data_IF_913718414984
#
_entry.id   IF_913718414984
#
_cell.length_a   1.000
_cell.length_b   1.000
_cell.length_c   1.000
_cell.angle_alpha   90.00
_cell.angle_beta   90.00
_cell.angle_gamma   90.00
#
_symmetry.space_group_name_H-M   'P 1'
#
loop_
_entity.id
_entity.type
_entity.pdbx_description
1 polymer ?
#
# COMPACT_ATOMS: atom_id res chain seq x y z
N UNK A 1 -14.34 -5.14 7.12
CA UNK A 1 -13.49 -5.59 5.65
C UNK A 1 -12.03 -5.43 5.81
N UNK A 2 -11.10 -5.96 5.54
CA UNK A 2 -9.73 -5.88 5.93
C UNK A 2 -9.22 -5.08 4.50
N UNK A 3 -8.72 -3.75 4.27
CA UNK A 3 -7.83 -3.48 3.22
C UNK A 3 -6.91 -4.76 3.31
N UNK A 4 -6.36 -4.92 1.87
CA UNK A 4 -5.12 -5.80 1.45
C UNK A 4 -4.50 -4.99 0.03
N UNK A 5 -3.18 -5.14 -0.03
CA UNK A 5 -2.39 -4.52 -0.93
C UNK A 5 -2.97 -4.86 -2.34
N UNK A 6 -3.30 -3.88 -3.05
CA UNK A 6 -3.69 -3.99 -4.74
C UNK A 6 -3.12 -4.75 -5.45
N UNK A 7 -1.59 -4.85 -5.21
CA UNK A 7 -1.10 -5.54 -6.21
C UNK A 7 -0.20 -6.69 -5.26
N UNK A 8 -0.16 -7.95 -6.00
CA UNK A 8 0.57 -8.56 -5.23
C UNK A 8 2.34 -8.53 -6.11
N UNK A 9 3.34 -8.69 -5.02
CA UNK A 9 4.48 -8.75 -5.68
C UNK A 9 5.87 -9.74 -4.80
N UNK A 10 6.86 -10.26 -5.45
CA UNK A 10 7.61 -10.73 -4.60
C UNK A 10 8.53 -9.41 -3.49
N UNK A 11 8.66 -9.45 -2.05
CA UNK A 11 9.51 -9.23 -1.49
C UNK A 11 8.26 -8.39 -0.64
N UNK A 12 7.38 -8.12 -0.21
CA UNK A 12 6.45 -8.02 0.36
C UNK A 12 6.58 -8.44 1.46
N UNK A 13 6.49 -7.54 2.70
CA UNK A 13 7.10 -7.79 3.91
C UNK A 13 5.70 -8.85 4.51
N UNK A 14 4.88 -9.26 3.78
CA UNK A 14 3.66 -9.95 4.39
C UNK A 14 4.23 -11.00 5.39
N UNK A 15 4.76 -12.16 5.03
CA UNK A 15 5.47 -12.94 6.09
C UNK A 15 5.94 -12.79 7.16
N UNK A 16 6.41 -11.30 7.09
CA UNK A 16 6.94 -10.51 8.36
C UNK A 16 6.16 -9.87 9.49
N UNK A 17 5.15 -9.79 8.53
CA UNK A 17 4.44 -8.94 10.04
C UNK A 17 4.13 -8.72 11.26
N UNK A 18 3.82 -10.19 11.43
CA UNK A 18 3.63 -10.52 12.93
C UNK A 18 4.91 -10.37 13.40
N UNK A 19 6.03 -10.61 12.92
CA UNK A 19 7.28 -10.40 13.36
C UNK A 19 7.61 -8.84 14.17
N UNK A 20 7.80 -8.39 13.05
CA UNK A 20 7.84 -6.78 12.86
C UNK A 20 7.04 -5.91 13.94
N UNK A 21 5.54 -6.55 14.07
CA UNK A 21 4.77 -5.81 14.64
C UNK A 21 5.16 -5.99 16.44
N UNK A 22 5.80 -7.39 16.96
CA UNK A 22 5.88 -7.40 18.21
C UNK A 22 6.99 -6.57 18.48
N UNK A 23 8.02 -6.19 17.83
CA UNK A 23 9.30 -5.46 18.10
C UNK A 23 8.66 -3.56 18.03
N UNK A 24 7.86 -3.48 17.19
CA UNK A 24 7.09 -2.20 17.31
C UNK A 24 6.51 -1.81 18.26
N UNK A 25 6.91 -0.44 18.41
CA UNK A 25 6.45 0.43 20.16
C UNK A 25 4.97 0.11 19.79
N UNK A 26 4.29 -0.25 21.05
CA UNK A 26 3.01 0.35 21.69
C UNK A 26 2.68 0.97 20.85
N UNK A 27 2.79 2.26 21.33
CA UNK A 27 2.55 3.94 20.85
C UNK A 27 3.24 4.32 20.05
N UNK A 28 2.51 4.85 19.19
CA UNK A 28 3.34 6.14 18.15
C UNK A 28 2.37 7.21 17.55
N UNK A 29 2.59 8.38 17.14
CA UNK A 29 1.68 9.32 16.88
C UNK A 29 1.72 9.56 14.96
N UNK A 30 2.70 9.15 14.81
CA UNK A 30 3.16 9.28 13.25
C UNK A 30 3.90 7.79 12.76
N UNK A 31 3.88 7.02 11.60
CA UNK A 31 4.09 6.50 10.87
C UNK A 31 5.21 6.76 9.81
N UNK A 32 6.39 6.16 9.36
CA UNK A 32 7.05 6.63 8.49
C UNK A 32 7.52 5.23 7.45
N UNK A 33 7.32 4.98 6.35
CA UNK A 33 7.79 4.00 5.50
C UNK A 33 9.08 4.47 4.44
N UNK A 34 9.96 4.80 4.45
CA UNK A 34 10.76 5.07 2.99
C UNK A 34 10.62 4.41 2.10
N UNK A 35 10.44 2.96 2.29
CA UNK A 35 11.04 2.23 1.53
C UNK A 35 9.22 0.83 1.13
N UNK A 36 8.29 1.81 1.14
CA UNK A 36 7.10 1.35 0.88
C UNK A 36 7.18 -0.11 0.05
N UNK A 37 7.27 -0.34 -1.13
CA UNK A 37 6.99 -0.96 -1.79
C UNK A 37 5.14 -1.52 -2.12
N UNK A 38 4.94 -2.43 -1.69
CA UNK A 38 3.58 -2.56 -2.34
C UNK A 38 2.52 -2.09 -0.82
N UNK A 39 3.55 -1.86 0.14
CA UNK A 39 2.86 -1.36 1.39
C UNK A 39 2.13 -2.54 2.50
N UNK A 40 2.22 -3.15 2.12
CA UNK A 40 1.88 -4.62 3.28
C UNK A 40 1.94 -4.37 4.36
N UNK A 41 2.87 -3.69 5.32
CA UNK A 41 3.32 -3.10 6.56
C UNK A 41 2.51 -2.34 6.97
N UNK A 42 2.24 -0.70 5.79
CA UNK A 42 1.48 -0.07 6.18
C UNK A 42 0.16 -0.29 6.22
N UNK A 43 -0.27 -0.88 4.95
CA UNK A 43 -2.00 -1.25 5.11
C UNK A 43 -2.40 -2.43 6.59
N UNK A 44 -1.68 -2.95 6.76
CA UNK A 44 -1.97 -3.53 7.63
C UNK A 44 -1.82 -2.72 9.11
N UNK A 45 -0.68 -1.67 9.54
CA UNK A 45 -1.26 -0.86 10.51
C UNK A 45 -2.38 -0.05 10.18
N UNK A 46 -2.70 0.32 9.09
CA UNK A 46 -3.92 0.76 9.04
C UNK A 46 -5.53 0.01 9.58
N UNK A 47 -5.03 -0.92 8.93
CA UNK A 47 -6.58 -1.97 9.31
C UNK A 47 -6.63 -2.08 10.62
N UNK A 48 -6.05 -1.59 11.53
CA UNK A 48 -5.61 -1.72 12.95
C UNK A 48 -5.80 -0.05 13.85
N UNK A 49 -5.17 0.67 12.96
CA UNK A 49 -5.13 2.23 14.09
C UNK A 49 -5.30 3.18 12.92
N UNK A 50 -5.90 4.39 12.92
CA UNK A 50 -5.97 5.35 12.17
C UNK A 50 -4.71 6.54 12.77
N UNK A 51 -3.85 6.41 12.04
CA UNK A 51 -2.71 7.20 12.34
C UNK A 51 -2.04 8.55 10.89
N UNK A 52 -1.51 8.85 11.46
CA UNK A 52 -0.72 10.05 10.25
C UNK A 52 0.71 9.36 9.70
N UNK A 53 0.75 8.98 8.46
CA UNK A 53 1.50 8.57 7.75
C UNK A 53 2.10 8.95 6.69
N UNK A 54 4.03 9.21 6.00
CA UNK A 54 4.44 9.19 5.47
C UNK A 54 5.11 7.62 4.29
N UNK A 55 5.11 7.97 3.58
CA UNK A 55 4.77 6.96 2.67
C UNK A 55 6.51 7.27 1.56
N UNK A 56 7.31 6.57 1.07
CA UNK A 56 8.07 6.85 -0.11
C UNK A 56 8.60 5.69 -0.49
N UNK A 57 9.06 5.67 -1.68
CA UNK A 57 9.94 4.53 -2.63
C UNK A 57 10.66 5.32 -3.69
N UNK A 58 11.68 4.97 -4.06
CA UNK A 58 12.55 5.23 -5.23
C UNK A 58 11.65 4.92 -6.47
N UNK A 59 11.18 4.24 -6.73
CA UNK A 59 10.45 4.23 -7.96
C UNK A 59 9.24 5.36 -8.10
N UNK A 60 9.48 5.93 -8.86
CA UNK A 60 8.33 6.93 -9.47
C UNK A 60 7.12 6.16 -10.00
N UNK A 61 7.01 4.70 -10.74
CA UNK A 61 6.32 4.41 -10.93
C UNK A 61 5.11 4.00 -10.25
N UNK A 62 5.63 3.39 -8.65
CA UNK A 62 5.02 2.84 -7.80
C UNK A 62 4.49 3.56 -7.27
N UNK A 63 5.14 5.05 -6.73
CA UNK A 63 4.40 6.30 -6.45
C UNK A 63 3.35 6.44 -7.07
N UNK A 64 3.29 6.71 -8.38
CA UNK A 64 2.57 7.32 -8.99
C UNK A 64 1.16 6.49 -9.26
N UNK A 65 1.48 4.51 -9.29
CA UNK A 65 0.09 3.86 -9.00
C UNK A 65 -0.60 4.33 -7.49
N UNK A 66 0.46 4.56 -6.67
CA UNK A 66 -0.30 4.91 -5.53
C UNK A 66 -1.30 6.21 -4.93
N UNK A 67 -0.98 7.22 -6.26
CA UNK A 67 -1.07 8.94 -6.31
C UNK A 67 -2.79 8.36 -7.12
N UNK A 68 -2.75 7.14 -8.34
CA UNK A 68 -3.67 7.05 -9.19
C UNK A 68 -4.69 7.01 -8.45
N UNK A 69 -4.86 5.24 -7.36
CA UNK A 69 -5.71 5.12 -6.69
C UNK A 69 -6.25 6.32 -5.80
N UNK A 70 -5.70 6.86 -4.80
CA UNK A 70 -5.40 8.29 -3.64
C UNK A 70 -6.52 9.58 -4.43
N UNK A 71 -5.98 9.81 -6.24
CA UNK A 71 -6.64 11.32 -6.69
C UNK A 71 -8.55 10.56 -7.45
N UNK A 72 -8.23 9.55 -8.11
CA UNK A 72 -9.71 9.41 -9.10
C UNK A 72 -9.53 7.92 -8.85
N UNK A 73 -10.25 7.33 -7.54
CA UNK A 73 -10.19 5.60 -8.10
C UNK A 73 -11.15 5.31 -9.31
N UNK A 74 -12.37 5.92 -9.40
CA UNK A 74 -13.14 5.57 -10.48
C UNK A 74 -12.24 5.77 -11.82
N UNK A 75 -12.24 6.56 -12.37
CA UNK A 75 -11.46 6.82 -13.74
C UNK A 75 -10.20 5.85 -13.90
N UNK A 76 -9.40 5.51 -12.87
CA UNK A 76 -8.49 4.26 -13.16
C UNK A 76 -9.32 3.33 -13.07
N UNK A 77 -10.16 2.31 -12.23
CA UNK A 77 -11.20 1.48 -12.61
C UNK A 77 -11.62 1.20 -14.10
N UNK A 78 -12.03 2.58 -14.51
CA UNK A 78 -12.62 2.81 -15.89
C UNK A 78 -11.46 2.34 -17.20
N UNK A 79 -10.29 3.12 -16.68
CA UNK A 79 -9.47 2.66 -17.45
C UNK A 79 -8.47 0.87 -17.56
N UNK A 80 -8.65 0.57 -16.16
CA UNK A 80 -8.06 -0.67 -16.15
C UNK A 80 -9.55 -1.66 -16.84
N UNK A 81 -10.09 -1.66 -16.69
CA UNK A 81 -11.63 -2.24 -17.35
C UNK A 81 -11.67 -2.10 -18.76
N UNK A 82 -11.19 -0.66 -19.09
CA UNK A 82 -11.11 -0.61 -20.84
C UNK A 82 -9.77 -1.04 -21.68
N UNK A 83 -8.55 -1.34 -20.75
CA UNK A 83 -7.20 -2.06 -21.13
C UNK A 83 -7.78 -3.53 -21.09
N UNK A 84 -8.67 -4.04 -19.90
CA UNK A 84 -8.57 -5.74 -20.18
C UNK A 84 -9.49 -6.19 -21.41
N UNK A 85 -10.19 -5.08 -21.49
CA UNK A 85 -11.27 -5.64 -23.00
C UNK A 85 -10.15 -5.29 -24.24
N UNK A 86 -9.31 -4.69 -24.59
CA UNK A 86 -8.32 -4.59 -25.06
C UNK A 86 -6.76 -4.92 -25.74
N UNK A 87 -7.14 -6.17 -24.39
CA UNK A 87 -5.69 -6.84 -24.71
C UNK A 87 -6.37 -8.51 -25.07
N UNK A 88 -7.63 -8.46 -24.89
CA UNK A 88 -8.51 -9.53 -25.79
C UNK A 88 -8.59 -9.80 -27.39
#
# INVERSE_FOLDING_TARGET
MQIKPFLKWVGGKTQLINEIKKRMPKEFNRYFEPFIGWGSLFINIHNNKNIKSVINDISSELINSYKAVQTNPEKLIKLLNEHEKNIC
#
